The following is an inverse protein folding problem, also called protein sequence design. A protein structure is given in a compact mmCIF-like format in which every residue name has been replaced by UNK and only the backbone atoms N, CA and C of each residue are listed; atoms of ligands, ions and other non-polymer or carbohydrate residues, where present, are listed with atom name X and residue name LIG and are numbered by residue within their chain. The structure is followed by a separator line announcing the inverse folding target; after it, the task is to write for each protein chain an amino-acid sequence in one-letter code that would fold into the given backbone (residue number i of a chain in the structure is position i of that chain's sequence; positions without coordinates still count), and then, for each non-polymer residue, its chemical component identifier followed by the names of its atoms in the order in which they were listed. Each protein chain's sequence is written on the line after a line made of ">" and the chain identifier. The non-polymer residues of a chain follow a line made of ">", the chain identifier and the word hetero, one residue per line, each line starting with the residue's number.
data_IF_824724413562
#
_entry.id   IF_824724413562
#
_cell.length_a   1.000
_cell.length_b   1.000
_cell.length_c   1.000
_cell.angle_alpha   90.00
_cell.angle_beta   90.00
_cell.angle_gamma   90.00
#
_symmetry.space_group_name_H-M   'P 1'
#
loop_
_entity.id
_entity.type
_entity.pdbx_description
1 polymer ?
#
# COMPACT_ATOMS: atom_id res chain seq x y z
N UNK A 1 -26.59 -0.35 -10.20
CA UNK A 1 -25.83 -1.24 -10.00
C UNK A 1 -24.93 -0.93 -8.62
N UNK A 2 -24.66 -0.12 -8.11
CA UNK A 2 -23.71 0.04 -6.94
C UNK A 2 -25.17 -0.58 -5.68
N UNK A 3 -26.10 -0.24 -5.54
CA UNK A 3 -26.94 -0.30 -4.58
C UNK A 3 -27.90 -1.77 -5.11
N UNK A 4 -27.72 -2.07 -6.34
CA UNK A 4 -28.20 -3.79 -6.55
C UNK A 4 -28.15 -4.80 -5.96
N UNK A 5 -26.21 -4.81 -6.18
CA UNK A 5 -25.23 -5.29 -5.68
C UNK A 5 -25.26 -5.33 -4.25
N UNK A 6 -25.08 -4.02 -3.39
CA UNK A 6 -25.68 -3.64 -2.34
C UNK A 6 -26.65 -4.95 -1.97
N UNK A 7 -27.96 -3.97 -2.19
CA UNK A 7 -29.30 -5.43 -2.23
C UNK A 7 -29.10 -7.15 -1.96
N UNK A 8 -28.41 -7.20 -3.12
CA UNK A 8 -27.84 -8.30 -3.40
C UNK A 8 -27.21 -9.13 -2.24
N UNK A 9 -25.98 -8.66 -1.99
CA UNK A 9 -25.13 -8.95 -1.01
C UNK A 9 -26.03 -9.09 0.72
N UNK A 10 -26.33 -7.99 0.92
CA UNK A 10 -28.03 -8.02 1.72
C UNK A 10 -28.23 -8.88 1.79
N UNK A 11 -29.57 -9.79 0.51
CA UNK A 11 -30.21 -10.40 0.78
C UNK A 11 -29.68 -11.88 0.63
N UNK A 12 -28.45 -11.94 -0.21
CA UNK A 12 -27.86 -13.73 0.43
C UNK A 12 -27.20 -13.71 1.58
N UNK A 13 -26.82 -13.00 2.34
CA UNK A 13 -26.03 -13.32 3.74
C UNK A 13 -27.14 -13.24 4.57
N UNK A 14 -28.87 -13.11 4.54
CA UNK A 14 -29.68 -13.18 5.79
C UNK A 14 -29.76 -11.93 6.39
N UNK A 15 -29.08 -11.21 6.83
CA UNK A 15 -28.76 -9.89 7.39
C UNK A 15 -29.07 -8.85 7.34
N UNK A 16 -30.02 -8.18 7.89
CA UNK A 16 -30.08 -6.47 7.99
C UNK A 16 -29.06 -5.59 7.90
N UNK A 17 -28.12 -5.17 7.11
CA UNK A 17 -27.46 -4.35 7.02
C UNK A 17 -27.95 -2.86 7.69
N UNK A 18 -27.79 -2.75 8.56
CA UNK A 18 -28.54 -1.02 9.14
C UNK A 18 -27.71 -0.29 8.32
N UNK A 19 -28.39 0.46 7.01
CA UNK A 19 -28.27 1.73 6.37
C UNK A 19 -27.38 3.08 6.21
N UNK A 20 -26.93 2.88 8.57
CA UNK A 20 -26.26 3.56 8.43
C UNK A 20 -24.74 3.12 8.70
N UNK A 21 -24.18 3.30 7.67
CA UNK A 21 -22.86 2.61 7.55
C UNK A 21 -21.73 3.75 7.71
N UNK A 22 -20.97 3.11 9.21
CA UNK A 22 -20.29 4.40 9.47
C UNK A 22 -19.25 4.32 8.13
N UNK A 23 -19.10 6.21 7.71
CA UNK A 23 -18.59 6.27 6.56
C UNK A 23 -17.16 7.41 7.27
N UNK A 24 -16.16 6.13 6.85
CA UNK A 24 -14.57 7.19 6.74
C UNK A 24 -14.60 8.15 5.75
N UNK A 25 -14.67 9.59 6.25
CA UNK A 25 -14.20 10.19 4.72
C UNK A 25 -12.88 9.73 3.63
N UNK A 26 -12.10 9.36 4.02
CA UNK A 26 -10.71 8.41 3.99
C UNK A 26 -10.91 7.69 2.73
N UNK A 27 -12.20 6.73 2.69
CA UNK A 27 -12.39 5.47 2.18
C UNK A 27 -13.71 5.46 1.42
N UNK A 28 -14.08 5.06 -0.01
CA UNK A 28 -15.15 4.77 -0.39
C UNK A 28 -15.60 3.50 -0.02
N UNK A 29 -14.92 2.49 0.53
CA UNK A 29 -14.98 1.17 1.00
C UNK A 29 -16.34 1.27 2.06
N UNK A 30 -17.34 0.77 1.98
CA UNK A 30 -18.43 0.82 3.36
C UNK A 30 -18.14 -0.57 4.15
N UNK A 31 -17.76 0.11 5.28
CA UNK A 31 -16.99 -1.21 6.39
C UNK A 31 -18.19 -1.85 6.63
N UNK A 32 -19.54 -1.93 6.60
CA UNK A 32 -20.36 -2.61 7.06
C UNK A 32 -21.03 -3.78 6.32
N UNK A 33 -20.78 -3.26 4.89
CA UNK A 33 -20.83 -3.87 3.35
C UNK A 33 -19.62 -5.53 3.76
N UNK A 34 -18.10 -4.71 3.81
CA UNK A 34 -17.18 -6.11 3.92
C UNK A 34 -17.37 -6.67 5.18
N UNK A 35 -17.58 -6.11 6.55
CA UNK A 35 -18.13 -7.06 7.79
C UNK A 35 -18.89 -8.00 7.62
N UNK A 36 -19.95 -7.96 6.35
CA UNK A 36 -21.40 -8.90 6.45
C UNK A 36 -20.88 -9.71 5.53
N UNK A 37 -20.15 -9.33 4.18
CA UNK A 37 -19.57 -10.32 3.71
C UNK A 37 -18.81 -11.41 4.36
N UNK A 38 -17.65 -11.33 5.24
CA UNK A 38 -16.83 -11.70 6.05
C UNK A 38 -17.30 -13.03 7.00
N UNK A 39 -18.50 -12.10 7.75
CA UNK A 39 -19.61 -12.71 8.26
C UNK A 39 -20.04 -14.38 8.19
N UNK A 40 -20.52 -13.88 6.28
CA UNK A 40 -21.11 -14.55 5.63
C UNK A 40 -20.41 -15.79 5.02
N UNK A 41 -19.20 -15.44 4.36
CA UNK A 41 -18.00 -16.23 4.54
C UNK A 41 -17.51 -17.09 5.05
N UNK A 42 -17.11 -16.89 6.37
CA UNK A 42 -16.66 -17.52 7.12
C UNK A 42 -15.29 -16.99 7.11
N UNK A 43 -15.18 -16.09 5.87
CA UNK A 43 -13.59 -16.11 6.43
C UNK A 43 -12.77 -15.84 7.29
N UNK A 44 -11.49 -16.18 7.61
CA UNK A 44 -11.09 -15.85 8.58
C UNK A 44 -9.79 -14.52 9.08
N UNK A 45 -9.90 -13.64 7.61
CA UNK A 45 -9.62 -12.15 7.67
C UNK A 45 -10.09 -11.17 8.15
N UNK A 46 -11.01 -10.72 9.47
CA UNK A 46 -11.84 -9.89 10.01
C UNK A 46 -11.21 -8.72 9.96
N UNK A 47 -10.19 -8.33 9.87
CA UNK A 47 -9.71 -7.26 10.24
C UNK A 47 -9.96 -6.12 9.46
N UNK A 48 -9.82 -6.41 8.41
CA UNK A 48 -10.48 -5.48 7.37
C UNK A 48 -11.27 -3.90 7.46
N UNK A 49 -12.67 -4.91 8.34
CA UNK A 49 -13.18 -3.71 8.07
C UNK A 49 -13.64 -2.84 9.33
N UNK A 50 -12.69 -2.85 10.86
CA UNK A 50 -12.34 -2.62 11.49
C UNK A 50 -11.07 -1.19 11.10
N UNK A 51 -10.15 -1.86 9.69
CA UNK A 51 -9.53 -0.79 9.72
C UNK A 51 -9.99 0.43 8.82
N UNK A 52 -11.58 0.02 7.74
CA UNK A 52 -12.04 1.32 7.26
C UNK A 52 -12.59 1.54 8.22
N UNK A 53 -12.67 1.44 9.24
CA UNK A 53 -13.34 2.49 10.11
C UNK A 53 -12.19 3.40 11.30
N UNK A 54 -11.03 2.02 11.62
CA UNK A 54 -10.43 3.12 12.60
C UNK A 54 -8.82 3.48 11.65
N UNK A 55 -9.02 3.65 10.77
CA UNK A 55 -7.43 3.10 9.59
C UNK A 55 -6.73 1.61 10.06
N UNK A 56 -5.65 1.22 8.71
CA UNK A 56 -5.19 0.18 9.50
C UNK A 56 -3.86 0.95 10.10
N UNK A 57 -3.20 -0.05 10.89
CA UNK A 57 -1.74 0.14 10.81
C UNK A 57 -0.73 0.01 10.35
N UNK A 58 0.40 0.65 10.34
CA UNK A 58 1.53 0.60 9.24
C UNK A 58 2.46 -0.45 10.33
N UNK A 59 2.38 -0.70 11.16
CA UNK A 59 3.12 -1.22 12.09
C UNK A 59 4.38 -0.56 12.91
N UNK A 60 4.06 0.67 12.64
CA UNK A 60 5.28 1.18 13.12
C UNK A 60 5.36 1.35 15.01
N UNK A 61 4.36 2.06 14.86
CA UNK A 61 3.34 2.26 16.19
C UNK A 61 2.63 1.53 16.76
N UNK A 62 1.59 1.32 16.10
CA UNK A 62 0.23 0.49 16.05
C UNK A 62 0.75 -0.79 16.10
N UNK A 63 0.56 -2.22 16.36
CA UNK A 63 0.92 -3.56 15.72
C UNK A 63 -0.29 -4.16 14.90
N UNK A 64 -0.07 -4.16 13.81
CA UNK A 64 -0.46 -5.41 13.23
C UNK A 64 -1.12 -6.66 13.50
N UNK A 65 -2.11 -6.58 13.64
CA UNK A 65 -2.70 -8.33 14.50
C UNK A 65 -2.61 -8.96 14.01
N UNK A 66 -1.92 -10.18 14.30
CA UNK A 66 -2.07 -11.36 13.86
C UNK A 66 -3.60 -12.17 14.11
N UNK A 67 -4.12 -12.77 13.21
CA UNK A 67 -5.47 -13.73 13.10
C UNK A 67 -4.85 -15.01 12.81
N UNK A 68 -3.45 -15.14 12.88
CA UNK A 68 -2.83 -16.93 13.00
C UNK A 68 -3.25 -17.61 11.85
N UNK A 69 -3.16 -17.28 10.31
CA UNK A 69 -3.07 -17.90 9.41
C UNK A 69 -2.09 -18.08 8.49
N UNK A 70 -1.46 -17.32 8.65
CA UNK A 70 0.08 -17.48 8.16
C UNK A 70 1.15 -17.63 8.96
N UNK A 71 2.26 -18.38 8.66
CA UNK A 71 3.35 -18.84 9.63
C UNK A 71 4.29 -17.53 10.39
N UNK A 72 4.38 -17.91 11.70
CA UNK A 72 4.93 -16.90 12.33
C UNK A 72 5.86 -16.53 11.83
N UNK A 73 6.44 -14.97 11.84
CA UNK A 73 7.92 -14.50 11.33
C UNK A 73 8.97 -15.00 12.45
N UNK A 74 9.79 -15.97 11.41
CA UNK A 74 11.15 -16.49 12.92
C UNK A 74 12.23 -15.22 12.53
N UNK A 75 11.95 -14.29 11.91
CA UNK A 75 13.08 -13.08 12.05
C UNK A 75 12.90 -12.41 13.28
N UNK A 76 13.57 -12.39 13.73
CA UNK A 76 13.67 -11.48 15.53
C UNK A 76 13.82 -10.26 14.58
N UNK A 77 12.58 -9.28 15.39
CA UNK A 77 12.18 -8.14 14.54
C UNK A 77 13.17 -7.76 15.81
N UNK A 78 14.27 -6.67 14.65
CA UNK A 78 15.45 -6.10 15.79
C UNK A 78 14.20 -5.22 16.56
N UNK A 79 14.31 -5.37 18.08
CA UNK A 79 13.74 -4.77 19.54
C UNK A 79 14.60 -2.97 18.92
N UNK A 80 14.15 -2.35 17.95
CA UNK A 80 14.46 -1.11 17.71
C UNK A 80 13.57 -0.33 18.73
N UNK A 81 14.02 0.67 19.29
CA UNK A 81 12.88 1.07 20.55
C UNK A 81 11.92 2.27 19.76
N UNK A 82 11.28 1.28 18.98
CA UNK A 82 10.00 2.43 18.12
C UNK A 82 9.25 3.32 19.29
N UNK A 83 9.72 2.42 20.16
CA UNK A 83 8.81 3.23 21.89
C UNK A 83 9.48 4.58 22.44
N UNK A 84 10.68 4.85 21.78
CA UNK A 84 11.08 5.92 22.05
C UNK A 84 11.07 7.26 21.29
N UNK A 85 10.06 7.84 21.97
CA UNK A 85 9.64 9.28 21.85
C UNK A 85 10.89 10.48 22.24
N UNK A 86 11.54 9.86 21.96
CA UNK A 86 13.24 10.62 22.03
C UNK A 86 13.88 10.45 20.86
N UNK A 87 15.24 11.47 21.49
CA UNK A 87 16.37 11.85 20.04
C UNK A 87 17.39 10.31 19.41
N UNK A 88 16.96 9.60 20.05
CA UNK A 88 17.36 8.07 19.99
C UNK A 88 16.65 7.78 18.69
N UNK A 89 15.40 7.31 18.40
CA UNK A 89 15.28 7.08 17.10
C UNK A 89 14.61 8.09 16.20
N UNK A 90 14.96 9.45 16.81
CA UNK A 90 14.90 10.57 15.90
C UNK A 90 16.42 10.74 14.75
N UNK A 91 17.67 9.89 14.98
CA UNK A 91 18.75 9.74 14.42
C UNK A 91 18.55 8.16 13.59
N UNK A 92 18.01 7.55 13.97
CA UNK A 92 17.89 6.34 12.97
C UNK A 92 16.28 6.15 11.76
N UNK A 93 15.91 7.22 12.17
CA UNK A 93 14.56 7.14 11.38
C UNK A 93 15.02 8.35 10.23
N UNK A 94 16.22 9.38 10.04
CA UNK A 94 16.71 9.76 8.93
C UNK A 94 15.68 10.89 8.68
N UNK A 95 16.26 12.14 10.11
CA UNK A 95 15.56 13.28 10.79
C UNK A 95 15.46 14.21 9.48
N UNK A 96 14.12 14.81 9.19
CA UNK A 96 14.04 16.25 8.46
C UNK A 96 12.98 16.44 9.19
N UNK A 97 13.13 16.99 10.39
CA UNK A 97 11.76 18.27 10.67
C UNK A 97 12.76 19.01 10.22
N UNK A 98 12.50 19.99 9.14
CA UNK A 98 12.34 21.57 9.23
C UNK A 98 13.48 22.19 9.84
N UNK A 99 15.49 21.60 8.89
CA UNK A 99 16.41 22.36 9.61
C UNK A 99 16.06 23.44 8.33
N UNK A 100 16.23 24.56 8.85
CA UNK A 100 16.46 25.86 8.37
C UNK A 100 17.49 25.98 7.06
N UNK A 101 18.16 25.03 7.09
CA UNK A 101 20.12 24.62 6.68
C UNK A 101 19.29 24.19 4.99
N UNK A 102 18.35 24.09 4.67
CA UNK A 102 18.07 23.60 2.92
C UNK A 102 18.32 22.22 2.74
N UNK A 103 18.53 21.29 3.52
CA UNK A 103 19.53 20.12 3.13
C UNK A 103 18.57 18.55 2.49
N UNK A 104 17.16 18.71 2.83
CA UNK A 104 16.13 18.55 2.43
C UNK A 104 15.97 18.55 0.87
N UNK A 105 16.29 17.38 0.09
CA UNK A 105 15.77 17.31 -1.45
C UNK A 105 15.50 16.16 -1.58
N UNK A 106 14.21 15.82 -2.34
CA UNK A 106 13.90 15.05 -2.85
C UNK A 106 14.97 14.47 -3.90
N UNK A 107 14.29 13.03 -4.59
CA UNK A 107 15.48 12.57 -5.81
C UNK A 107 15.26 13.55 -7.17
N UNK A 108 16.52 13.93 -7.99
CA UNK A 108 16.36 14.15 -8.44
C UNK A 108 14.93 14.35 -9.80
N UNK A 109 14.82 13.20 -9.87
CA UNK A 109 13.74 12.74 -11.22
C UNK A 109 12.26 14.39 -10.50
N UNK A 110 12.18 13.71 -9.19
CA UNK A 110 10.98 14.72 -8.86
C UNK A 110 11.01 16.31 -8.88
N UNK A 111 12.74 16.79 -8.59
CA UNK A 111 12.80 18.07 -8.22
C UNK A 111 12.99 19.06 -9.66
N UNK A 112 13.45 17.71 -11.01
CA UNK A 112 13.33 18.24 -12.72
C UNK A 112 12.34 18.57 -13.13
N UNK A 113 11.40 17.78 -12.59
CA UNK A 113 10.32 18.10 -13.41
C UNK A 113 8.59 18.31 -12.68
N UNK A 114 9.32 19.70 -12.40
CA UNK A 114 8.24 19.82 -11.51
C UNK A 114 6.76 19.77 -11.30
N UNK A 115 6.69 19.82 -12.65
CA UNK A 115 5.11 20.54 -13.29
C UNK A 115 4.48 19.02 -13.20
N UNK A 116 4.80 17.77 -13.69
CA UNK A 116 4.38 16.47 -13.50
C UNK A 116 4.68 15.87 -12.40
N UNK A 117 5.24 16.49 -11.33
CA UNK A 117 5.03 15.97 -9.76
C UNK A 117 3.94 16.78 -9.46
N UNK A 118 3.67 17.90 -9.50
CA UNK A 118 2.87 18.40 -8.51
C UNK A 118 1.36 17.93 -9.38
N UNK A 119 1.45 17.97 -10.87
CA UNK A 119 0.31 17.57 -11.39
C UNK A 119 -0.49 15.87 -10.74
N UNK A 120 0.53 15.19 -10.49
CA UNK A 120 0.36 13.55 -9.42
C UNK A 120 -0.35 13.95 -8.46
N UNK A 121 0.79 14.91 -7.56
CA UNK A 121 0.07 15.33 -6.18
C UNK A 121 -1.57 16.06 -6.38
N UNK A 122 -1.64 17.25 -7.17
CA UNK A 122 -2.99 17.17 -7.02
C UNK A 122 -3.97 16.86 -7.29
N UNK A 123 -3.66 15.77 -8.62
CA UNK A 123 -5.07 14.27 -8.04
C UNK A 123 -4.83 13.37 -7.31
N UNK A 124 -3.73 13.08 -6.53
CA UNK A 124 -3.99 12.22 -5.46
C UNK A 124 -4.64 12.95 -4.37
N UNK A 125 -4.81 14.26 -4.09
CA UNK A 125 -5.36 15.47 -3.62
C UNK A 125 -6.97 15.93 -3.49
N UNK A 126 -6.94 15.40 -4.82
CA UNK A 126 -8.14 15.58 -5.84
C UNK A 126 -9.39 14.01 -5.28
N UNK A 127 -8.20 12.80 -5.95
CA UNK A 127 -9.22 11.91 -5.38
C UNK A 127 -9.10 12.06 -3.64
N UNK A 128 -9.09 13.29 -2.54
CA UNK A 128 -9.29 13.03 -1.27
C UNK A 128 -8.41 11.80 -1.00
N UNK A 129 -7.30 11.86 -1.57
CA UNK A 129 -6.49 10.82 -0.53
C UNK A 129 -5.24 11.96 0.14
N UNK A 130 -4.67 12.63 -0.05
CA UNK A 130 -3.98 13.55 1.04
C UNK A 130 -4.42 14.95 0.72
N UNK A 131 -3.62 15.61 2.04
CA UNK A 131 -3.84 17.18 2.46
C UNK A 131 -2.92 18.22 2.02
N UNK A 132 -2.75 19.06 2.11
CA UNK A 132 -1.20 20.00 1.31
C UNK A 132 -1.63 20.92 2.50
N UNK A 133 -0.57 21.04 3.31
CA UNK A 133 -0.14 22.39 4.72
C UNK A 133 1.02 23.06 4.09
N UNK A 134 0.73 24.29 4.53
CA UNK A 134 1.90 25.38 3.60
C UNK A 134 3.00 26.01 4.83
N UNK A 135 2.45 25.18 6.47
CA UNK A 135 3.33 25.37 7.47
C UNK A 135 3.24 23.90 8.04
N UNK A 136 4.53 23.63 9.07
CA UNK A 136 4.85 22.45 9.84
C UNK A 136 4.26 22.69 10.47
N UNK A 137 3.51 23.80 11.63
CA UNK A 137 2.95 24.00 12.61
C UNK A 137 1.43 23.52 12.29
N UNK A 138 0.96 23.63 10.92
CA UNK A 138 -0.49 23.30 10.48
C UNK A 138 -0.40 21.73 10.66
N UNK A 139 0.49 21.28 9.86
CA UNK A 139 0.88 20.07 9.69
C UNK A 139 0.77 18.76 11.10
N UNK A 140 1.64 19.53 11.76
CA UNK A 140 1.48 19.03 13.54
C UNK A 140 0.42 19.18 13.95
N UNK A 141 -0.22 20.30 14.01
CA UNK A 141 -1.72 20.34 14.64
C UNK A 141 -2.59 19.06 13.75
N UNK A 142 -2.39 18.85 12.38
CA UNK A 142 -3.13 18.04 11.82
C UNK A 142 -2.98 16.14 12.05
N UNK A 143 -1.62 16.16 12.39
CA UNK A 143 -1.25 14.77 13.01
C UNK A 143 -1.44 14.73 14.15
N UNK A 144 -1.27 15.78 15.04
CA UNK A 144 -1.58 15.48 16.34
C UNK A 144 -0.25 15.14 16.96
N UNK A 145 0.72 15.34 16.54
CA UNK A 145 2.66 15.51 16.85
C UNK A 145 3.75 16.30 16.00
N UNK A 146 4.57 16.73 16.84
CA UNK A 146 5.44 17.08 16.15
C UNK A 146 6.44 16.15 15.52
N UNK A 147 6.75 14.88 15.95
CA UNK A 147 7.78 13.73 15.93
C UNK A 147 7.54 12.92 14.23
N UNK A 148 7.60 14.15 13.38
CA UNK A 148 7.12 14.00 11.84
C UNK A 148 7.76 12.92 11.23
N UNK A 149 7.95 12.16 10.13
CA UNK A 149 9.23 11.79 9.41
C UNK A 149 8.43 11.88 7.98
N UNK A 150 9.73 12.55 7.33
CA UNK A 150 9.08 13.03 5.96
C UNK A 150 9.83 11.99 4.69
N UNK A 151 8.94 11.56 4.02
CA UNK A 151 9.18 10.38 3.06
C UNK A 151 9.50 11.15 1.99
N UNK A 152 10.89 11.05 1.25
CA UNK A 152 11.86 11.21 0.22
C UNK A 152 10.58 10.95 -1.46
N UNK A 153 10.27 11.84 -2.13
CA UNK A 153 9.55 11.46 -3.58
C UNK A 153 10.27 11.06 -4.53
N UNK A 154 10.23 10.40 -5.30
CA UNK A 154 10.72 10.54 -6.71
C UNK A 154 9.36 10.62 -8.34
N UNK A 155 10.12 10.42 -9.49
CA UNK A 155 9.04 10.49 -10.23
C UNK A 155 9.74 9.16 -11.12
N UNK A 156 8.94 8.69 -11.49
CA UNK A 156 9.35 7.40 -12.37
C UNK A 156 8.40 7.69 -14.01
N UNK A 157 8.74 7.50 -14.94
CA UNK A 157 8.63 7.92 -16.28
C UNK A 157 8.81 6.63 -17.03
N UNK A 158 7.33 5.99 -17.51
CA UNK A 158 7.30 4.72 -18.15
C UNK A 158 7.62 5.57 -19.73
N UNK A 159 9.31 5.53 -20.82
CA UNK A 159 9.10 6.39 -21.68
C UNK A 159 7.98 6.20 -23.11
N UNK A 160 7.89 4.60 -22.91
CA UNK A 160 7.37 3.61 -23.69
C UNK A 160 5.77 3.70 -24.06
N UNK A 161 5.25 4.66 -23.98
CA UNK A 161 4.00 5.48 -23.73
C UNK A 161 3.55 6.88 -24.45
N UNK A 162 2.71 6.65 -25.39
CA UNK A 162 2.05 7.71 -25.97
C UNK A 162 1.06 8.42 -25.75
N UNK A 163 0.88 9.17 -24.72
CA UNK A 163 1.83 10.29 -23.77
C UNK A 163 2.62 9.23 -22.76
N UNK A 164 3.66 10.04 -22.07
CA UNK A 164 4.11 9.47 -21.13
C UNK A 164 3.52 8.86 -19.85
N UNK A 165 3.54 7.62 -19.15
CA UNK A 165 3.05 7.95 -18.05
C UNK A 165 3.82 7.86 -16.91
N UNK A 166 3.28 9.08 -15.95
CA UNK A 166 4.24 9.25 -15.05
C UNK A 166 3.97 8.40 -13.57
N UNK A 167 4.50 7.99 -12.61
CA UNK A 167 4.31 7.54 -11.33
C UNK A 167 4.87 8.26 -10.38
N UNK A 168 4.15 8.47 -9.28
CA UNK A 168 4.99 9.46 -7.96
C UNK A 168 5.07 8.27 -6.70
N UNK A 169 6.87 7.85 -6.69
CA UNK A 169 6.83 6.39 -5.76
C UNK A 169 7.36 7.46 -4.37
N UNK A 170 7.22 7.22 -3.47
CA UNK A 170 7.28 7.37 -2.39
C UNK A 170 8.43 6.57 -1.27
N UNK A 171 9.48 6.99 -0.96
CA UNK A 171 10.48 6.36 -1.14
C UNK A 171 10.48 6.02 0.60
N UNK A 172 10.06 5.05 0.85
CA UNK A 172 9.75 4.59 2.53
C UNK A 172 11.31 3.72 3.03
N UNK A 173 12.15 3.17 1.96
CA UNK A 173 13.15 2.78 2.45
C UNK A 173 14.45 3.73 2.64
N UNK A 174 14.75 4.92 2.06
CA UNK A 174 15.53 5.73 2.45
C UNK A 174 15.74 6.40 3.80
N UNK A 175 14.32 6.37 4.40
CA UNK A 175 14.20 6.98 6.07
C UNK A 175 14.06 5.64 6.90
N UNK A 176 14.23 4.28 5.71
CA UNK A 176 14.86 3.08 7.38
C UNK A 176 12.96 2.71 8.05
N UNK A 177 11.87 3.46 7.65
CA UNK A 177 10.49 2.98 8.25
C UNK A 177 10.34 1.34 7.87
N UNK A 178 11.00 1.22 6.59
CA UNK A 178 10.56 -0.95 6.11
C UNK A 178 11.49 -1.10 7.62
N UNK A 179 12.52 -0.99 8.30
CA UNK A 179 13.20 -1.45 9.39
C UNK A 179 12.38 -1.15 10.74
N UNK A 180 11.95 -0.74 10.91
CA UNK A 180 11.05 -0.48 12.13
C UNK A 180 9.32 -0.87 11.76
N UNK A 181 8.77 -1.46 10.79
CA UNK A 181 8.10 -2.15 10.96
C UNK A 181 7.24 -3.27 11.22
N UNK A 182 6.91 -3.61 12.19
CA UNK A 182 6.57 -5.05 13.25
C UNK A 182 5.46 -5.13 12.49
N UNK A 183 5.53 -6.85 11.71
CA UNK A 183 4.55 -7.52 11.17
C UNK A 183 5.14 -8.97 11.76
N UNK A 184 3.93 -9.65 12.36
CA UNK A 184 4.28 -11.04 13.20
C UNK A 184 4.19 -12.07 11.96
N UNK A 185 3.26 -12.00 11.14
CA UNK A 185 3.39 -13.10 9.84
C UNK A 185 3.77 -12.95 8.49
N UNK A 186 4.21 -14.12 8.08
CA UNK A 186 4.61 -13.89 6.61
C UNK A 186 3.60 -13.89 5.84
N UNK A 187 3.31 -12.99 5.33
CA UNK A 187 1.83 -13.42 3.82
C UNK A 187 2.83 -14.07 3.16
N UNK A 188 1.65 -15.06 2.65
CA UNK A 188 1.94 -15.96 1.59
C UNK A 188 0.58 -15.72 0.81
N UNK A 189 1.16 -15.47 -0.27
CA UNK A 189 0.31 -14.69 -1.53
C UNK A 189 -0.16 -16.45 -2.20
N UNK A 190 -1.53 -16.74 -2.63
CA UNK A 190 -1.16 -18.14 -3.25
C UNK A 190 -1.00 -18.07 -4.82
N UNK A 191 -0.51 -19.19 -4.97
CA UNK A 191 0.29 -19.65 -6.36
C UNK A 191 -0.40 -19.60 -7.64
N UNK A 192 -0.15 -19.52 -8.52
CA UNK A 192 -0.80 -19.58 -9.57
C UNK A 192 -1.44 -21.38 -9.62
N UNK A 193 -0.71 -22.32 -9.43
CA UNK A 193 -0.87 -23.63 -9.33
C UNK A 193 -2.01 -23.75 -8.18
N UNK A 194 -2.31 -22.76 -7.72
CA UNK A 194 -3.40 -23.07 -6.14
C UNK A 194 -4.64 -22.99 -6.96
N UNK A 195 -4.41 -21.68 -7.77
CA UNK A 195 -5.81 -21.29 -8.62
C UNK A 195 -6.13 -22.73 -8.99
N UNK A 196 -5.04 -23.69 -10.06
CA UNK A 196 -5.36 -24.58 -11.32
C UNK A 196 -5.92 -25.33 -10.17
N UNK A 197 -5.47 -25.49 -9.28
CA UNK A 197 -5.77 -27.04 -8.42
C UNK A 197 -7.23 -26.90 -8.20
N UNK A 198 -7.85 -25.46 -7.52
CA UNK A 198 -8.54 -25.27 -7.01
C UNK A 198 -10.11 -25.61 -8.15
N UNK A 199 -9.77 -25.11 -9.41
CA UNK A 199 -10.47 -25.18 -10.57
C UNK A 199 -10.40 -26.79 -10.79
N UNK A 200 -9.78 -27.71 -10.89
CA UNK A 200 -9.96 -29.21 -10.69
C UNK A 200 -10.64 -29.54 -9.60
N UNK A 201 -10.51 -29.57 -8.64
CA UNK A 201 -11.17 -29.77 -7.00
C UNK A 201 -12.62 -29.63 -7.64
N UNK A 202 -12.85 -28.13 -8.11
CA UNK A 202 -14.07 -27.40 -8.46
C UNK A 202 -15.32 -28.62 -9.72
N UNK A 203 -14.26 -28.68 -10.51
CA UNK A 203 -14.73 -30.05 -11.74
C UNK A 203 -14.87 -31.25 -11.41
N UNK A 204 -14.44 -31.44 -10.17
CA UNK A 204 -14.20 -32.89 -10.11
C UNK A 204 -15.49 -33.68 -9.52
N UNK A 205 -16.77 -33.13 -9.00
CA UNK A 205 -18.33 -33.25 -9.06
C UNK A 205 -18.85 -33.82 -10.17
N UNK A 206 -18.33 -32.40 -10.96
CA UNK A 206 -19.15 -32.67 -12.31
C UNK A 206 -18.74 -33.61 -13.39
N UNK A 207 -17.30 -34.81 -13.16
CA UNK A 207 -16.96 -35.78 -13.63
C UNK A 207 -17.93 -37.02 -13.52
N UNK A 208 -18.74 -37.20 -12.46
CA UNK A 208 -19.29 -38.50 -12.20
C UNK A 208 -20.38 -38.47 -12.44
N UNK A 209 -21.40 -37.09 -12.93
CA UNK A 209 -22.97 -37.37 -12.79
C UNK A 209 -23.24 -36.79 -14.47
N UNK A 210 -23.98 -37.49 -15.17
CA UNK A 210 -24.09 -37.29 -16.46
C UNK A 210 -24.97 -36.27 -17.21
N UNK A 211 -25.56 -35.59 -16.02
CA UNK A 211 -26.66 -35.03 -15.75
C UNK A 211 -26.49 -33.36 -15.02
N UNK A 212 -25.64 -33.15 -14.59
CA UNK A 212 -25.42 -31.93 -13.78
C UNK A 212 -23.72 -31.28 -14.19
N UNK A 213 -23.94 -30.67 -15.54
CA UNK A 213 -22.82 -29.11 -15.54
C UNK A 213 -23.64 -28.00 -15.01
N UNK A 214 -22.73 -27.63 -13.76
CA UNK A 214 -22.85 -26.68 -13.04
C UNK A 214 -21.65 -25.77 -14.02
N UNK A 215 -21.69 -24.77 -14.93
CA UNK A 215 -20.58 -24.11 -15.23
C UNK A 215 -20.00 -22.88 -14.72
N UNK A 216 -18.61 -23.48 -14.36
CA UNK A 216 -17.75 -22.48 -13.78
C UNK A 216 -17.77 -21.38 -14.25
N UNK A 217 -18.21 -20.54 -13.61
CA UNK A 217 -18.59 -18.81 -14.68
C UNK A 217 -16.91 -18.63 -13.66
N UNK A 218 -15.92 -17.72 -14.23
CA UNK A 218 -15.00 -16.83 -13.57
C UNK A 218 -15.11 -15.31 -13.40
N UNK A 219 -14.91 -14.77 -12.91
CA UNK A 219 -15.19 -13.03 -12.30
C UNK A 219 -13.93 -12.72 -12.40
N UNK A 220 -13.05 -11.96 -12.72
CA UNK A 220 -11.71 -10.82 -12.81
C UNK A 220 -12.19 -9.50 -12.65
N UNK A 221 -12.15 -9.18 -11.84
CA UNK A 221 -12.07 -7.99 -10.90
C UNK A 221 -10.70 -7.01 -10.47
N UNK A 222 -10.45 -5.91 -11.05
CA UNK A 222 -8.77 -5.11 -10.67
C UNK A 222 -9.43 -3.91 -9.94
N UNK A 223 -9.00 -3.86 -8.97
CA UNK A 223 -9.46 -2.57 -7.94
C UNK A 223 -8.12 -1.43 -7.69
N UNK A 224 -8.71 -0.10 -9.30
CA UNK A 224 -7.48 0.82 -9.17
C UNK A 224 -6.85 1.01 -7.94
N UNK A 225 -5.87 1.72 -7.69
CA UNK A 225 -5.91 2.27 -6.18
C UNK A 225 -5.96 1.41 -5.21
N UNK A 226 -6.39 0.28 -4.91
CA UNK A 226 -6.23 -0.92 -3.96
C UNK A 226 -5.72 -0.71 -2.61
N UNK A 227 -4.45 0.15 -2.40
CA UNK A 227 -3.73 0.14 -1.46
C UNK A 227 -4.81 1.67 -0.61
N UNK A 228 -4.66 2.41 -1.43
CA UNK A 228 -5.13 4.02 -1.40
C UNK A 228 -7.09 3.71 -1.03
N UNK A 229 -7.63 2.86 -1.18
CA UNK A 229 -8.75 2.34 -0.39
C UNK A 229 -8.64 2.35 0.89
N UNK A 230 -7.27 2.07 1.77
CA UNK A 230 -7.78 1.68 3.17
C UNK A 230 -7.24 2.82 4.38
N UNK A 231 -7.49 3.65 4.84
CA UNK A 231 -7.14 4.73 5.57
C UNK A 231 -5.94 4.46 6.58
N UNK A 232 -5.65 5.12 6.81
CA UNK A 232 -4.30 5.20 7.83
C UNK A 232 -4.90 5.59 9.45
N UNK A 233 -4.26 4.63 10.43
CA UNK A 233 -4.58 5.04 11.76
C UNK A 233 -4.19 6.28 12.36
N UNK A 234 -4.66 7.85 12.73
CA UNK A 234 -4.18 8.57 13.10
C UNK A 234 -2.99 8.61 13.84
N UNK A 235 -2.46 7.64 14.82
CA UNK A 235 -1.16 7.87 15.11
C UNK A 235 -0.02 7.49 14.50
N UNK A 236 -0.55 6.74 12.51
CA UNK A 236 0.59 6.30 12.08
C UNK A 236 0.72 7.24 10.41
N UNK A 237 -0.06 8.49 10.84
CA UNK A 237 -0.29 9.43 9.75
C UNK A 237 1.17 10.15 9.77
N UNK A 238 1.72 10.09 11.06
CA UNK A 238 2.97 10.82 11.48
C UNK A 238 4.34 10.59 10.09
N UNK A 239 3.97 9.27 9.21
CA UNK A 239 4.98 8.21 9.14
C UNK A 239 5.06 8.71 7.12
N UNK A 240 3.29 9.31 6.81
CA UNK A 240 2.87 8.82 5.61
C UNK A 240 2.77 10.87 4.95
N UNK A 241 3.79 11.40 5.68
CA UNK A 241 4.34 13.01 5.48
C UNK A 241 5.57 12.73 3.94
N UNK A 242 5.04 13.22 3.03
CA UNK A 242 6.41 13.89 1.81
C UNK A 242 6.55 15.55 2.41
N UNK A 243 7.19 16.04 1.59
CA UNK A 243 7.48 17.39 1.52
C UNK A 243 7.98 17.79 0.07
N UNK A 244 7.33 18.70 -0.51
CA UNK A 244 7.78 19.35 -2.11
C UNK A 244 7.34 20.30 -2.19
N UNK A 245 8.59 21.02 -2.52
CA UNK A 245 8.40 22.93 -2.79
C UNK A 245 8.16 23.88 -2.23
N UNK A 246 8.43 23.58 -1.04
CA UNK A 246 7.80 24.85 0.31
C UNK A 246 6.45 24.42 0.50
N UNK A 247 5.79 23.05 0.19
CA UNK A 247 4.25 22.65 1.16
C UNK A 247 4.72 21.17 1.57
N UNK A 248 4.01 20.71 2.91
CA UNK A 248 3.84 19.39 3.19
C UNK A 248 2.55 19.26 2.90
N UNK A 249 2.80 17.71 2.46
CA UNK A 249 1.92 16.66 1.90
C UNK A 249 1.40 15.31 2.85
N UNK A 250 0.13 15.34 3.43
CA UNK A 250 0.00 14.48 4.20
C UNK A 250 -0.64 13.45 3.59
N UNK A 251 -0.29 12.34 3.65
CA UNK A 251 -1.11 10.90 3.04
C UNK A 251 -2.43 10.28 4.45
N UNK A 252 -3.51 10.37 3.88
CA UNK A 252 -4.92 9.86 5.00
C UNK A 252 -4.92 8.53 4.51
N UNK A 253 -4.37 7.82 3.59
CA UNK A 253 -4.57 6.29 3.31
C UNK A 253 -3.15 5.61 3.11
N UNK A 254 -3.16 4.41 2.83
CA UNK A 254 -2.16 3.38 2.85
C UNK A 254 -1.14 4.65 0.93
N UNK A 255 -0.03 4.29 1.73
CA UNK A 255 1.04 4.45 0.56
C UNK A 255 1.93 3.60 0.10
N UNK A 256 1.73 3.47 -1.54
CA UNK A 256 2.88 2.20 -2.27
C UNK A 256 4.07 2.73 -1.56
N UNK A 257 4.98 1.27 -0.70
CA UNK A 257 6.24 1.74 -0.60
C UNK A 257 6.96 1.26 0.56
N UNK A 258 5.61 1.34 1.34
CA UNK A 258 5.70 1.18 2.79
C UNK A 258 5.64 -0.55 3.16
N UNK A 259 6.59 -0.96 3.68
CA UNK A 259 6.51 -2.86 3.39
C UNK A 259 5.36 -2.83 4.75
N UNK A 260 4.25 -3.22 4.77
CA UNK A 260 3.58 -3.94 5.85
C UNK A 260 3.73 -5.21 6.58
N UNK A 261 4.58 -6.24 5.86
CA UNK A 261 5.53 -7.47 6.33
C UNK A 261 6.69 -8.00 5.28
N UNK A 262 7.57 -8.12 6.27
CA UNK A 262 9.06 -8.74 6.74
C UNK A 262 8.90 -9.53 5.73
N UNK A 263 8.78 -10.20 4.37
CA UNK A 263 9.27 -11.25 3.79
C UNK A 263 10.63 -11.41 3.80
N UNK A 264 11.52 -12.88 3.90
CA UNK A 264 12.36 -13.36 3.34
C UNK A 264 12.61 -12.80 2.01
N UNK A 265 14.02 -12.48 1.27
CA UNK A 265 14.40 -11.63 0.49
C UNK A 265 13.48 -12.71 -1.00
N UNK A 266 12.56 -13.52 -1.42
CA UNK A 266 12.34 -14.10 -1.99
C UNK A 266 10.43 -13.83 -2.21
N UNK A 267 10.04 -12.57 -2.67
CA UNK A 267 8.68 -12.27 -2.72
C UNK A 267 8.48 -13.51 -3.59
N UNK A 268 7.16 -13.61 -3.36
CA UNK A 268 6.36 -14.97 -4.71
C UNK A 268 7.09 -14.10 -5.90
N UNK A 269 7.43 -14.96 -6.82
CA UNK A 269 7.64 -14.60 -8.24
C UNK A 269 6.76 -15.52 -9.28
N UNK A 270 5.47 -14.25 -8.75
CA UNK A 270 4.64 -14.06 -9.53
C UNK A 270 5.40 -14.13 -10.85
N UNK A 271 5.34 -15.12 -12.31
CA UNK A 271 5.71 -15.14 -13.04
C UNK A 271 4.50 -14.21 -14.04
N UNK A 272 4.53 -13.03 -14.06
CA UNK A 272 3.75 -12.64 -14.53
C UNK A 272 3.56 -12.83 -16.64
N UNK A 273 2.84 -13.78 -16.89
CA UNK A 273 2.57 -14.01 -18.23
C UNK A 273 1.83 -12.98 -18.89
N UNK A 274 2.73 -12.15 -19.31
CA UNK A 274 2.70 -10.53 -20.07
C UNK A 274 3.45 -11.26 -21.53
N UNK A 275 2.77 -10.62 -22.82
CA UNK A 275 3.59 -11.33 -24.24
C UNK A 275 5.00 -11.14 -24.20
N UNK A 276 5.86 -11.54 -25.06
CA UNK A 276 7.06 -11.79 -25.12
C UNK A 276 7.56 -10.45 -25.43
N UNK A 277 8.64 -9.45 -24.51
CA UNK A 277 9.32 -8.35 -24.49
C UNK A 277 9.97 -8.14 -23.40
N UNK A 278 11.25 -8.58 -23.21
CA UNK A 278 12.15 -8.53 -22.59
C UNK A 278 12.02 -7.42 -21.48
N UNK A 279 11.50 -7.27 -19.70
CA UNK A 279 11.93 -6.86 -18.97
C UNK A 279 13.13 -6.81 -18.07
N UNK A 280 14.50 -6.39 -18.46
CA UNK A 280 15.31 -6.75 -17.66
C UNK A 280 15.36 -6.32 -16.10
N UNK A 281 15.26 -6.98 -15.36
CA UNK A 281 15.26 -7.05 -13.38
C UNK A 281 15.99 -5.31 -13.40
N UNK A 282 15.61 -4.29 -12.96
CA UNK A 282 15.89 -3.00 -12.64
C UNK A 282 15.94 -3.58 -10.74
N UNK A 283 16.96 -4.60 -10.54
CA UNK A 283 17.55 -3.99 -8.98
C UNK A 283 18.53 -3.17 -8.51
N UNK A 284 17.52 -1.82 -7.41
CA UNK A 284 18.30 -1.37 -6.63
C UNK A 284 18.96 -1.62 -5.78
N UNK A 285 20.53 -1.88 -6.07
CA UNK A 285 21.06 -2.19 -5.19
C UNK A 285 22.14 -1.01 -4.40
N UNK A 286 22.54 -1.04 -3.19
CA UNK A 286 22.91 0.24 -2.33
C UNK A 286 24.25 0.44 -2.42
N UNK A 287 25.05 0.07 -3.84
CA UNK A 287 26.06 0.68 -4.48
C UNK A 287 26.25 1.33 -5.10
N UNK A 288 26.40 2.76 -4.74
CA UNK A 288 27.03 3.78 -5.24
C UNK A 288 26.51 4.28 -7.23
N UNK A 289 26.34 5.30 -6.96
CA UNK A 289 25.66 6.06 -7.78
C UNK A 289 27.38 6.28 -8.83
N UNK A 290 27.64 5.18 -10.10
CA UNK A 290 28.81 5.71 -11.04
C UNK A 290 28.42 6.32 -12.52
N UNK A 291 28.51 7.64 -12.61
CA UNK A 291 28.37 7.94 -13.50
C UNK A 291 29.07 7.63 -14.84
N UNK A 292 28.45 7.61 -15.62
CA UNK A 292 29.01 7.61 -17.72
C UNK A 292 28.80 6.12 -17.98
N UNK A 293 28.81 6.11 -19.23
CA UNK A 293 29.37 5.05 -20.07
C UNK A 293 28.55 4.80 -21.23
N UNK A 294 28.66 5.35 -22.62
CA UNK A 294 28.03 5.06 -24.04
C UNK A 294 28.26 3.58 -24.65
N UNK A 295 27.30 3.21 -24.41
CA UNK A 295 27.32 1.84 -25.43
C UNK A 295 27.52 2.35 -27.03
N UNK A 296 28.71 1.61 -27.05
CA UNK A 296 29.34 1.18 -28.64
C UNK A 296 27.85 -0.35 -28.84
N UNK A 297 27.21 -0.14 -29.91
CA UNK A 297 26.92 -0.93 -30.42
C UNK A 297 28.24 -1.74 -31.66
N UNK A 298 28.49 -3.63 -31.18
CA UNK A 298 28.77 -4.21 -32.79
C UNK A 298 29.01 -5.77 -32.08
N UNK A 299 28.80 -6.69 -32.95
CA UNK A 299 28.39 -6.60 -34.03
C UNK A 299 27.55 -7.49 -33.89
#
# INVERSE_FOLDING_TARGET
>A
MVEEARDAIIRLGGGSVSAKDIVNPNTPLRPGLWKALTDMSGDWDTSLSGWLIEGAPIGVSAEIRPGGWFSTSTVATTDLPVTATGDESREWLGWFIGSADGAYVNYSSAESDPTNTWALLDEERKAGFCTFYDSFDDLAVAVGSRDVIVTKIALATKPNTDPPKYRLICDAKANSLNEVVHCREKIVLPRVSDVVQNIHELMEPARGASDCWSEIEFLAADFQNAFKLIPVQSMEQRFQVCYFQGRWILFHVLMFGVRICRGERESPRIYSFGEAGGYGEAYFSNSGIQESGQFKAAP
#
